data_IF_050378089350
#
_entry.id   IF_050378089350
#
_cell.length_a   1.000
_cell.length_b   1.000
_cell.length_c   1.000
_cell.angle_alpha   90.00
_cell.angle_beta   90.00
_cell.angle_gamma   90.00
#
_symmetry.space_group_name_H-M   'P 1'
#
loop_
_entity.id
_entity.type
_entity.pdbx_description
1 polymer ?
#
# COMPACT_ATOMS: atom_id res chain seq x y z
N UNK A 1 13.37 13.65 -9.55
CA UNK A 1 13.78 12.40 -8.82
C UNK A 1 14.92 12.39 -8.15
N UNK A 2 14.92 12.71 -6.46
CA UNK A 2 16.04 12.33 -5.46
C UNK A 2 16.47 11.42 -5.19
N UNK A 3 17.02 10.61 -4.89
CA UNK A 3 17.25 9.55 -3.82
C UNK A 3 16.59 9.52 -2.73
N UNK A 4 16.59 10.75 -1.96
CA UNK A 4 16.12 10.80 -0.71
C UNK A 4 14.02 10.82 -1.24
N UNK A 5 13.73 10.97 -2.21
CA UNK A 5 12.53 11.11 -2.35
C UNK A 5 12.31 9.58 -2.36
N UNK A 6 13.09 8.54 -3.02
CA UNK A 6 12.59 7.11 -3.56
C UNK A 6 12.77 7.09 -2.30
N UNK A 7 14.09 6.92 -0.60
CA UNK A 7 14.14 6.39 0.11
C UNK A 7 13.11 6.78 1.51
N UNK A 8 12.21 7.98 1.01
CA UNK A 8 11.43 8.53 2.13
C UNK A 8 9.91 7.72 1.54
N UNK A 9 9.85 7.71 0.06
CA UNK A 9 8.51 6.51 -0.34
C UNK A 9 8.91 5.51 -0.15
N UNK A 10 10.02 4.61 0.09
CA UNK A 10 9.88 2.92 0.12
C UNK A 10 9.91 3.05 1.78
N UNK A 11 10.56 3.88 2.47
CA UNK A 11 9.80 3.56 4.16
C UNK A 11 8.70 4.32 4.73
N UNK A 12 7.93 4.76 3.88
CA UNK A 12 6.47 4.51 4.06
C UNK A 12 5.89 3.62 3.56
N UNK A 13 6.15 3.02 2.69
CA UNK A 13 5.45 2.40 2.02
C UNK A 13 5.37 1.00 3.16
N UNK A 14 6.80 0.41 3.11
CA UNK A 14 7.55 -0.45 4.23
C UNK A 14 6.59 -0.82 5.83
N UNK A 15 6.23 0.78 6.18
CA UNK A 15 5.91 0.85 7.32
C UNK A 15 4.54 0.61 7.46
N UNK A 16 3.65 1.08 6.36
CA UNK A 16 2.25 0.82 6.35
C UNK A 16 2.40 -0.73 6.00
N UNK A 17 2.69 -1.51 4.92
CA UNK A 17 3.02 -3.09 5.05
C UNK A 17 3.17 -3.79 6.14
N UNK A 18 4.21 -3.61 7.29
CA UNK A 18 4.39 -4.04 8.40
C UNK A 18 3.55 -3.78 9.55
N UNK A 19 2.83 -2.66 9.44
CA UNK A 19 1.55 -2.15 10.22
C UNK A 19 0.22 -3.05 9.65
N UNK A 20 -0.34 -3.23 8.43
CA UNK A 20 -1.04 -4.46 8.13
C UNK A 20 -0.67 -5.78 8.75
N UNK A 21 0.60 -6.17 8.33
CA UNK A 21 0.93 -7.91 8.68
C UNK A 21 1.18 -8.10 10.08
N UNK A 22 1.27 -6.87 11.07
CA UNK A 22 0.81 -6.96 12.34
C UNK A 22 -0.44 -6.87 12.59
N UNK A 23 -1.17 -5.72 12.19
CA UNK A 23 -2.55 -6.16 12.29
C UNK A 23 -3.53 -7.42 11.90
N UNK A 24 -3.13 -7.75 10.24
CA UNK A 24 -3.72 -9.76 10.07
C UNK A 24 -3.33 -10.61 11.52
N UNK A 25 -1.90 -10.63 11.82
CA UNK A 25 -0.93 -11.04 12.51
C UNK A 25 -1.96 -11.00 13.91
N UNK A 26 -2.23 -10.03 14.53
CA UNK A 26 -3.45 -10.01 15.68
C UNK A 26 -4.55 -10.36 15.46
N UNK A 27 -4.86 -10.82 14.69
CA UNK A 27 -6.36 -11.25 13.75
C UNK A 27 -6.03 -12.57 13.85
N UNK A 28 -5.30 -12.81 13.35
CA UNK A 28 -5.09 -14.50 12.65
C UNK A 28 -4.69 -15.26 14.79
N UNK A 29 -3.90 -14.92 15.60
CA UNK A 29 -3.42 -14.89 17.44
C UNK A 29 -4.66 -15.04 17.45
N UNK A 30 -5.62 -14.02 17.73
CA UNK A 30 -7.27 -13.99 18.11
C UNK A 30 -8.11 -15.31 17.97
N UNK A 31 -8.09 -15.83 16.56
CA UNK A 31 -9.11 -16.47 15.83
C UNK A 31 -8.24 -17.69 16.05
N UNK A 32 -6.78 -18.38 16.39
CA UNK A 32 -6.60 -19.35 16.90
C UNK A 32 -6.26 -19.33 18.44
N UNK A 33 -6.99 -18.52 19.21
CA UNK A 33 -6.62 -18.58 20.28
C UNK A 33 -5.38 -18.31 21.13
N UNK A 34 -4.22 -17.85 20.66
CA UNK A 34 -2.84 -17.54 20.81
C UNK A 34 -2.23 -19.01 20.40
N UNK A 35 -2.38 -19.76 19.75
CA UNK A 35 -1.47 -20.43 18.46
C UNK A 35 -1.07 -20.29 17.37
N UNK A 36 0.08 -19.90 17.59
CA UNK A 36 0.90 -19.76 15.86
C UNK A 36 1.52 -20.69 16.03
N UNK A 37 1.11 -21.69 14.71
CA UNK A 37 2.14 -22.99 14.35
C UNK A 37 3.23 -21.99 12.73
N UNK A 38 3.99 -21.74 12.73
CA UNK A 38 5.37 -21.48 11.65
C UNK A 38 5.79 -22.78 11.51
N UNK A 39 5.55 -23.26 10.74
CA UNK A 39 6.43 -24.56 9.86
C UNK A 39 7.10 -24.44 8.72
N UNK A 40 8.38 -24.43 8.13
CA UNK A 40 8.94 -24.07 6.61
C UNK A 40 9.47 -23.54 6.59
N UNK A 41 10.40 -22.08 7.55
CA UNK A 41 9.81 -20.72 7.18
C UNK A 41 8.90 -19.40 7.29
N UNK A 42 7.31 -20.37 7.50
CA UNK A 42 6.30 -19.43 7.01
C UNK A 42 6.51 -17.95 7.08
N UNK A 43 6.65 -17.94 9.07
CA UNK A 43 6.71 -16.47 9.75
C UNK A 43 7.62 -15.48 8.51
N UNK A 44 8.73 -16.09 8.30
CA UNK A 44 9.64 -15.42 7.77
C UNK A 44 9.50 -14.53 5.89
N UNK A 45 8.40 -15.92 5.36
CA UNK A 45 8.37 -15.99 3.97
C UNK A 45 7.05 -14.50 3.72
N UNK A 46 6.08 -14.66 4.70
CA UNK A 46 5.31 -14.35 5.27
C UNK A 46 5.60 -12.48 5.46
N UNK A 47 6.91 -12.48 6.08
CA UNK A 47 7.29 -11.35 6.46
C UNK A 47 7.93 -10.15 5.16
N UNK A 48 9.20 -11.46 4.22
CA UNK A 48 9.29 -10.93 3.12
C UNK A 48 8.24 -10.62 2.30
N UNK A 49 7.39 -11.17 2.12
CA UNK A 49 6.30 -10.98 0.96
C UNK A 49 5.39 -9.63 1.53
N UNK A 50 5.50 -9.43 2.15
CA UNK A 50 4.75 -8.39 2.88
C UNK A 50 5.81 -6.84 2.60
N UNK A 51 7.14 -6.98 2.99
CA UNK A 51 8.24 -6.32 2.65
C UNK A 51 8.15 -5.73 1.31
N UNK A 52 7.95 -6.87 0.78
CA UNK A 52 7.85 -6.48 -1.07
C UNK A 52 7.06 -6.19 -1.39
N UNK A 53 5.34 -6.43 -0.58
CA UNK A 53 4.10 -5.67 -0.88
C UNK A 53 4.61 -4.10 -0.67
N UNK A 54 5.41 -3.98 0.86
CA UNK A 54 5.45 -2.33 1.01
C UNK A 54 6.23 -1.88 -0.31
N UNK A 55 7.16 -2.31 -0.83
CA UNK A 55 8.67 -1.66 -2.16
C UNK A 55 7.53 -1.11 -2.85
N UNK A 56 6.35 -2.90 -3.27
CA UNK A 56 5.71 -2.24 -5.10
C UNK A 56 4.56 -1.57 -4.80
N UNK A 57 4.32 -0.91 -3.25
CA UNK A 57 3.61 0.17 -3.73
C UNK A 57 4.67 1.32 -2.88
N UNK A 58 5.10 1.47 -2.47
CA UNK A 58 6.04 2.69 -2.21
C UNK A 58 7.15 3.05 -3.36
N UNK A 59 7.58 2.51 -3.77
CA UNK A 59 8.46 2.60 -4.87
C UNK A 59 7.82 3.42 -6.20
N UNK A 60 6.80 2.86 -6.70
CA UNK A 60 6.07 3.51 -7.56
C UNK A 60 5.58 5.14 -7.15
N UNK A 61 4.80 5.48 -5.91
CA UNK A 61 4.36 6.62 -5.71
C UNK A 61 4.99 8.15 -5.94
N UNK A 62 6.67 8.03 -6.07
CA UNK A 62 7.16 9.34 -6.85
C UNK A 62 6.89 9.59 -7.35
N UNK A 63 6.16 8.92 -8.55
CA UNK A 63 5.39 8.90 -9.85
C UNK A 63 4.47 10.68 -9.78
N UNK A 64 4.14 10.58 -8.10
CA UNK A 64 3.41 11.80 -7.81
C UNK A 64 4.11 13.02 -8.08
N UNK A 65 5.02 12.96 -7.75
CA UNK A 65 6.30 14.37 -8.05
C UNK A 65 6.15 14.51 -9.61
N UNK A 66 5.74 14.01 -10.65
CA UNK A 66 5.69 14.51 -11.61
C UNK A 66 4.36 15.19 -12.14
N UNK A 67 4.87 16.82 -12.27
CA UNK A 67 3.69 17.28 -12.93
C UNK A 67 3.43 17.08 -14.15
N UNK A 68 4.09 16.52 -15.41
CA UNK A 68 3.35 16.36 -16.64
C UNK A 68 2.79 15.25 -16.27
N UNK A 69 2.12 14.66 -15.79
CA UNK A 69 0.23 13.45 -15.38
C UNK A 69 -0.28 14.06 -14.84
N UNK A 70 -1.30 13.85 -15.47
CA UNK A 70 -2.23 13.79 -14.73
C UNK A 70 -2.64 13.06 -13.26
N UNK A 71 -3.38 13.24 -12.43
CA UNK A 71 -3.50 12.43 -10.96
C UNK A 71 -4.36 11.28 -11.37
N UNK A 72 -5.04 11.24 -12.29
CA UNK A 72 -5.53 9.77 -12.66
C UNK A 72 -4.47 8.84 -13.15
N UNK A 73 -3.74 9.58 -14.00
CA UNK A 73 -2.30 8.63 -14.42
C UNK A 73 -1.77 8.31 -13.66
N UNK A 74 -1.02 9.09 -12.66
CA UNK A 74 -0.38 9.34 -11.68
C UNK A 74 -0.54 7.50 -10.62
N UNK A 75 -2.09 7.86 -10.14
CA UNK A 75 -2.44 6.77 -9.49
C UNK A 75 -2.63 5.48 -10.09
N UNK A 76 -2.89 5.61 -11.49
CA UNK A 76 -3.18 4.55 -12.33
C UNK A 76 -1.91 3.73 -12.33
N UNK A 77 -0.63 4.31 -12.58
CA UNK A 77 0.73 3.97 -12.38
C UNK A 77 0.95 3.15 -11.27
N UNK A 78 1.17 3.96 -9.93
CA UNK A 78 1.06 3.88 -8.32
C UNK A 78 0.58 2.19 -8.08
N UNK A 79 -0.84 2.86 -8.26
CA UNK A 79 -1.84 1.38 -7.48
C UNK A 79 -1.74 0.22 -8.72
N UNK A 80 -1.83 0.52 -10.11
CA UNK A 80 -1.52 -0.47 -10.65
C UNK A 80 0.45 -1.28 -10.48
N UNK A 81 1.18 -1.11 -10.58
CA UNK A 81 2.73 -1.41 -10.29
C UNK A 81 2.16 -2.64 -8.48
N UNK A 82 1.71 -1.62 -7.74
CA UNK A 82 1.43 -1.94 -6.13
C UNK A 82 0.67 -3.16 -6.57
N UNK A 83 -0.33 -2.98 -6.90
CA UNK A 83 -1.65 -4.40 -7.07
C UNK A 83 -0.83 -5.60 -8.10
N UNK A 84 -0.26 -5.78 -8.80
CA UNK A 84 0.71 -6.32 -9.91
C UNK A 84 1.71 -6.93 -8.83
N UNK A 85 2.37 -6.40 -8.29
CA UNK A 85 3.42 -6.98 -7.25
C UNK A 85 2.73 -7.98 -6.03
N UNK A 86 1.29 -7.18 -5.38
CA UNK A 86 1.00 -7.91 -4.55
C UNK A 86 0.19 -9.12 -5.07
N UNK A 87 -0.70 -9.13 -6.41
CA UNK A 87 -0.95 -10.48 -6.74
C UNK A 87 0.19 -11.27 -7.00
N UNK A 88 1.19 -10.93 -7.20
CA UNK A 88 2.61 -12.28 -7.51
C UNK A 88 2.97 -12.35 -6.32
N UNK A 89 2.56 -11.54 -5.33
CA UNK A 89 3.10 -12.36 -3.57
C UNK A 89 2.59 -13.40 -3.08
N UNK A 90 0.72 -12.59 -3.41
CA UNK A 90 -0.34 -13.66 -2.77
C UNK A 90 -0.25 -15.37 -3.65
N UNK A 91 -0.03 -15.07 -5.34
CA UNK A 91 0.58 -16.66 -5.91
C UNK A 91 1.96 -17.24 -4.97
N UNK A 92 3.14 -16.78 -4.81
CA UNK A 92 4.40 -16.74 -4.60
C UNK A 92 3.98 -17.65 -2.79
N UNK A 93 3.27 -16.68 -2.15
CA UNK A 93 2.90 -17.32 -0.48
C UNK A 93 1.72 -18.07 -0.72
N UNK A 94 1.25 -18.24 -1.62
CA UNK A 94 -0.30 -19.50 -1.48
C UNK A 94 -1.34 -18.82 -0.65
N UNK A 95 -1.09 -17.65 -0.63
CA UNK A 95 -2.69 -16.55 0.07
C UNK A 95 -4.03 -17.01 -0.82
N UNK A 96 -3.64 -17.01 -1.74
CA UNK A 96 -4.81 -17.55 -2.53
C UNK A 96 -5.37 -18.64 -2.59
N UNK A 97 -6.63 -19.06 -2.39
CA UNK A 97 -7.62 -20.18 -1.47
C UNK A 97 -7.32 -21.06 -2.69
N UNK A 98 -6.56 -22.35 -2.60
CA UNK A 98 -6.50 -23.29 -3.14
C UNK A 98 -7.72 -24.35 -3.70
N UNK A 99 -8.50 -24.94 -4.19
CA UNK A 99 -9.34 -25.78 -4.51
C UNK A 99 -10.54 -25.05 -4.09
N UNK A 100 -10.80 -23.63 -3.63
CA UNK A 100 -12.04 -22.96 -3.71
C UNK A 100 -13.07 -22.42 -5.05
N UNK A 101 -12.28 -23.05 -5.67
CA UNK A 101 -12.53 -21.99 -6.71
C UNK A 101 -12.20 -20.91 -7.82
N UNK A 102 -12.61 -20.45 -8.51
CA UNK A 102 -12.01 -19.24 -9.32
C UNK A 102 -12.76 -17.77 -8.20
N UNK A 103 -13.96 -17.71 -8.22
CA UNK A 103 -14.97 -16.67 -7.64
C UNK A 103 -14.15 -16.40 -6.57
N UNK A 104 -13.54 -17.66 -5.49
CA UNK A 104 -13.17 -17.01 -3.69
C UNK A 104 -11.64 -16.15 -4.23
N UNK A 105 -10.97 -16.57 -5.38
CA UNK A 105 -9.68 -16.34 -5.59
C UNK A 105 -10.01 -14.71 -5.60
N UNK A 106 -11.09 -14.56 -7.08
CA UNK A 106 -11.36 -12.85 -6.90
C UNK A 106 -11.79 -12.70 -5.67
N UNK A 107 -12.45 -13.23 -5.10
CA UNK A 107 -13.10 -12.12 -4.19
C UNK A 107 -11.71 -11.86 -3.06
N UNK A 108 -10.65 -12.63 -2.90
CA UNK A 108 -9.46 -12.31 -2.22
C UNK A 108 -8.93 -10.83 -2.49
N UNK A 109 -8.75 -11.11 -3.87
CA UNK A 109 -8.25 -9.98 -4.11
C UNK A 109 -8.58 -8.43 -4.81
N UNK A 110 -10.21 -8.74 -5.15
CA UNK A 110 -11.20 -7.32 -4.94
C UNK A 110 -11.31 -6.63 -3.05
N UNK A 111 -11.26 -7.49 -2.17
CA UNK A 111 -11.12 -7.11 -0.93
C UNK A 111 -9.24 -6.48 -0.44
N UNK A 112 -8.40 -7.64 -1.67
CA UNK A 112 -6.81 -6.71 -1.44
C UNK A 112 -6.81 -5.31 -2.12
N UNK A 113 -7.40 -5.07 -3.06
CA UNK A 113 -7.76 -4.33 -3.95
C UNK A 113 -8.40 -3.11 -3.08
N UNK A 114 -9.17 -3.18 -2.96
CA UNK A 114 -10.23 -2.58 -1.78
C UNK A 114 -9.60 -1.56 -0.87
N UNK A 115 -8.85 -2.73 0.10
CA UNK A 115 -7.86 -1.85 1.37
C UNK A 115 -6.53 -0.73 0.74
N UNK A 116 -5.89 -1.44 -0.32
CA UNK A 116 -5.07 -0.57 -0.74
C UNK A 116 -5.89 0.98 -1.48
N UNK A 117 -6.79 0.84 -2.40
CA UNK A 117 -7.88 1.84 -2.55
C UNK A 117 -8.02 2.85 -1.50
N UNK A 118 -8.21 2.16 -0.22
CA UNK A 118 -8.92 2.98 1.08
C UNK A 118 -7.63 3.27 1.36
N UNK A 119 -6.45 3.04 1.77
CA UNK A 119 -5.30 3.43 1.85
C UNK A 119 -4.33 4.74 1.37
N UNK A 120 -5.03 4.28 0.01
CA UNK A 120 -4.66 5.25 -1.21
C UNK A 120 -5.37 7.09 -0.73
N UNK A 121 -7.04 6.47 -0.71
CA UNK A 121 -7.72 7.44 -0.90
C UNK A 121 -7.53 8.37 0.50
N UNK A 122 -7.11 7.60 1.52
CA UNK A 122 -6.62 8.35 2.92
C UNK A 122 -5.82 9.30 2.59
N UNK A 123 -4.27 8.67 1.94
CA UNK A 123 -3.56 9.51 2.21
C UNK A 123 -3.79 10.86 0.67
N UNK A 124 -4.84 10.47 -0.43
CA UNK A 124 -5.56 11.23 -1.16
C UNK A 124 -6.23 12.91 -0.42
N UNK A 125 -6.48 12.19 0.48
CA UNK A 125 -7.45 13.65 1.21
C UNK A 125 -6.72 14.36 2.02
N UNK A 126 -5.94 13.58 2.83
CA UNK A 126 -4.93 14.73 3.79
C UNK A 126 -3.37 15.14 2.85
N UNK A 127 -3.32 14.94 1.97
CA UNK A 127 -2.60 15.52 0.58
C UNK A 127 -3.62 16.58 -0.04
N UNK A 128 -4.34 16.57 -0.60
CA UNK A 128 -5.80 17.70 -0.76
C UNK A 128 -5.82 18.64 0.43
N UNK A 129 -5.85 18.41 1.52
CA UNK A 129 -6.20 19.21 2.61
C UNK A 129 -5.40 20.05 2.46
N UNK A 130 -3.93 19.56 2.95
CA UNK A 130 -2.85 20.65 2.38
C UNK A 130 -2.45 21.12 1.81
N UNK A 131 -2.77 20.73 0.73
CA UNK A 131 -2.49 21.64 -0.59
C UNK A 131 -3.65 22.88 -0.39
N UNK A 132 -4.87 22.81 -0.23
CA UNK A 132 -5.51 23.82 0.17
C UNK A 132 -5.43 24.67 1.17
N UNK A 133 -4.89 24.43 2.75
CA UNK A 133 -4.33 25.20 3.64
C UNK A 133 -3.21 26.45 2.97
N UNK A 134 -1.97 25.76 2.36
CA UNK A 134 -0.78 26.09 1.70
C UNK A 134 -1.58 27.41 0.85
N UNK A 135 -2.56 27.05 -0.43
CA UNK A 135 -3.44 28.17 -1.24
C UNK A 135 -3.78 29.11 -0.80
N UNK A 136 -4.60 28.84 0.57
CA UNK A 136 -5.09 29.93 1.66
C UNK A 136 -4.27 30.98 1.98
N UNK A 137 -2.93 29.97 2.79
CA UNK A 137 -1.75 31.13 3.24
C UNK A 137 -1.06 31.78 2.23
N UNK A 138 -1.02 31.47 0.91
CA UNK A 138 -0.58 32.28 -0.11
C UNK A 138 -1.49 33.58 -0.59
N UNK A 139 -2.62 33.40 -0.66
CA UNK A 139 -3.72 34.24 -1.42
C UNK A 139 -3.38 35.35 0.08
N UNK A 140 -3.69 35.12 1.22
CA UNK A 140 -3.74 35.54 2.62
C UNK A 140 -2.67 36.66 2.04
N UNK A 141 -1.14 36.39 2.06
CA UNK A 141 -0.14 36.98 2.05
C UNK A 141 0.16 38.49 0.66
N UNK A 142 -0.60 37.89 -0.44
CA UNK A 142 -1.08 38.29 -1.56
C UNK A 142 -1.71 39.56 -1.05
N UNK A 143 -2.69 39.26 -0.43
CA UNK A 143 -4.38 40.95 -0.35
C UNK A 143 -3.80 41.50 1.11
N UNK A 144 -2.48 41.02 1.42
CA UNK A 144 -1.91 42.01 2.98
C UNK A 144 -0.68 42.55 2.35
N UNK A 145 -0.47 42.42 1.18
CA UNK A 145 0.51 43.69 0.21
C UNK A 145 -0.21 44.28 -0.44
#
# INVERSE_FOLDING_TARGET
>A
MTVKEVLKSSFVGLGVACLIFILVGLVFDWVNQGELVFASYAFSKMALGSLVIGLGFGLPSVVYENDRLSMGMQSLIHMGTGCLVMVGVFIWEGWLPQGHGLLMGLAVLAGAVLIAGLIWYGFYKENLKQAQALNKGIQAKRMAK
#
